data_IF_066931079532
#
_entry.id   IF_066931079532
#
_cell.length_a   1.000
_cell.length_b   1.000
_cell.length_c   1.000
_cell.angle_alpha   90.00
_cell.angle_beta   90.00
_cell.angle_gamma   90.00
#
_symmetry.space_group_name_H-M   'P 1'
#
loop_
_entity.id
_entity.type
_entity.pdbx_description
1 polymer ?
#
# COMPACT_ATOMS: atom_id res chain seq x y z
N UNK A 1 -2.22 15.72 12.17
CA UNK A 1 -2.25 14.15 12.94
C UNK A 1 -3.56 13.99 12.30
N UNK A 2 -3.23 12.19 12.64
CA UNK A 2 -4.90 11.56 11.79
C UNK A 2 -5.59 11.07 12.99
N UNK A 3 -6.49 10.98 13.02
CA UNK A 3 -7.16 10.08 14.35
C UNK A 3 -8.04 8.90 13.94
N UNK A 4 -8.29 7.92 14.91
CA UNK A 4 -8.23 6.72 14.83
C UNK A 4 -9.97 6.51 13.92
N UNK A 5 -10.87 7.58 14.21
CA UNK A 5 -12.13 7.86 13.69
C UNK A 5 -11.74 7.86 11.82
N UNK A 6 -11.37 9.20 12.19
CA UNK A 6 -10.92 9.51 10.73
C UNK A 6 -10.53 8.00 9.79
N UNK A 7 -9.67 7.35 10.15
CA UNK A 7 -8.45 6.10 9.92
C UNK A 7 -9.53 4.94 9.73
N UNK A 8 -10.33 4.57 10.68
CA UNK A 8 -11.48 3.45 10.31
C UNK A 8 -12.55 4.02 9.21
N UNK A 9 -13.29 4.97 9.36
CA UNK A 9 -14.63 5.49 8.61
C UNK A 9 -13.23 5.65 6.88
N UNK A 10 -12.50 5.63 6.67
CA UNK A 10 -11.31 5.42 5.27
C UNK A 10 -11.39 4.42 5.15
N UNK A 11 -10.71 3.15 5.54
CA UNK A 11 -10.49 2.20 5.82
C UNK A 11 -11.87 1.23 5.04
N UNK A 12 -12.93 1.29 6.02
CA UNK A 12 -14.27 0.98 6.03
C UNK A 12 -14.87 1.22 4.41
N UNK A 13 -14.44 2.63 4.21
CA UNK A 13 -14.67 2.49 2.59
C UNK A 13 -14.01 2.04 1.63
N UNK A 14 -13.25 1.51 1.63
CA UNK A 14 -11.88 0.73 0.96
C UNK A 14 -12.19 -0.81 0.98
N UNK A 15 -13.39 -1.38 2.21
CA UNK A 15 -13.70 -2.74 2.37
C UNK A 15 -12.33 -3.28 3.30
N UNK A 16 -11.58 -2.51 4.05
CA UNK A 16 -10.42 -3.04 4.87
C UNK A 16 -10.92 -2.59 6.21
N UNK A 17 -10.71 -4.19 6.69
CA UNK A 17 -11.74 -4.04 8.07
C UNK A 17 -10.02 -4.49 9.31
N UNK A 18 -9.93 -3.69 9.93
CA UNK A 18 -8.57 -4.09 10.79
C UNK A 18 -9.35 -3.81 12.48
N UNK A 19 -9.12 -4.92 13.45
CA UNK A 19 -9.10 -4.17 14.78
C UNK A 19 -8.98 -3.08 15.01
N UNK A 20 -9.64 -2.30 15.88
CA UNK A 20 -9.36 -1.50 16.31
C UNK A 20 -8.08 -0.67 17.00
N UNK A 21 -7.55 -1.87 18.55
CA UNK A 21 -6.10 -2.03 18.68
C UNK A 21 -5.01 -2.21 17.71
N UNK A 22 -5.12 -2.66 16.11
CA UNK A 22 -4.13 -2.66 15.44
C UNK A 22 -3.86 -1.18 14.85
N UNK A 23 -5.33 -0.80 14.69
CA UNK A 23 -5.14 0.68 14.06
C UNK A 23 -5.12 1.44 14.86
N UNK A 24 -4.74 1.50 16.02
CA UNK A 24 -4.58 2.60 16.93
C UNK A 24 -2.94 2.23 17.02
N UNK A 25 -1.94 1.32 16.67
CA UNK A 25 -0.91 1.43 16.59
C UNK A 25 -0.24 1.30 15.75
N UNK A 26 -1.47 1.39 14.04
CA UNK A 26 -1.05 2.07 12.89
C UNK A 26 -1.15 3.32 12.74
N UNK A 27 -1.98 4.16 12.95
CA UNK A 27 -2.16 5.21 13.47
C UNK A 27 -0.90 6.13 14.36
N UNK A 28 -0.41 5.35 15.75
CA UNK A 28 0.48 6.21 16.04
C UNK A 28 1.98 5.89 15.51
N UNK A 29 1.97 4.98 14.46
CA UNK A 29 2.97 4.89 13.02
C UNK A 29 2.87 6.34 12.17
N UNK A 30 1.92 6.21 11.90
CA UNK A 30 1.78 6.97 10.69
C UNK A 30 1.54 8.60 11.48
N UNK A 31 1.48 8.77 12.85
CA UNK A 31 1.77 9.87 13.29
C UNK A 31 3.70 10.25 13.63
N UNK A 32 3.93 9.41 13.69
CA UNK A 32 5.70 9.49 13.99
C UNK A 32 6.07 10.51 13.00
N UNK A 33 6.00 10.20 11.99
CA UNK A 33 6.33 10.94 10.53
C UNK A 33 5.57 12.67 10.28
N UNK A 34 5.14 13.11 11.58
CA UNK A 34 4.23 14.66 11.89
C UNK A 34 5.00 15.74 11.77
N UNK A 35 6.28 15.59 12.25
CA UNK A 35 7.41 16.69 12.14
C UNK A 35 7.86 17.25 10.60
N UNK A 36 8.01 15.76 9.85
CA UNK A 36 8.51 16.24 8.25
C UNK A 36 7.03 16.92 7.54
N UNK A 37 5.96 16.13 8.04
CA UNK A 37 4.80 16.45 7.22
C UNK A 37 4.66 18.12 7.48
N UNK A 38 4.62 18.29 8.55
CA UNK A 38 4.46 19.78 8.74
C UNK A 38 5.26 20.86 8.18
N UNK A 39 6.80 20.39 8.19
CA UNK A 39 8.00 21.16 7.65
C UNK A 39 7.41 21.98 6.16
N UNK A 40 6.83 20.60 5.60
CA UNK A 40 6.77 20.46 3.74
C UNK A 40 5.42 20.30 3.07
N UNK A 41 4.26 20.01 4.03
CA UNK A 41 3.20 20.39 3.18
C UNK A 41 2.27 20.50 4.50
N UNK A 42 0.87 21.23 3.66
CA UNK A 42 0.01 21.77 4.43
C UNK A 42 -0.97 21.02 4.96
N UNK A 43 -1.54 21.14 5.97
CA UNK A 43 -2.51 20.10 6.95
C UNK A 43 -3.63 19.73 6.13
N UNK A 44 -4.13 19.45 4.95
CA UNK A 44 -4.46 19.08 4.02
C UNK A 44 -3.92 18.04 3.34
N UNK A 45 -2.59 18.32 2.86
CA UNK A 45 -1.92 17.08 2.10
C UNK A 45 -1.20 16.30 3.10
N UNK A 46 -0.85 16.64 4.04
CA UNK A 46 -0.47 16.27 5.49
C UNK A 46 -1.46 14.76 5.84
N UNK A 47 -2.40 15.31 5.98
CA UNK A 47 -3.58 14.47 6.44
C UNK A 47 -3.76 13.13 5.52
N UNK A 48 -3.97 13.88 3.92
CA UNK A 48 -4.01 12.80 2.96
C UNK A 48 -3.27 11.79 2.57
N UNK A 49 -1.91 12.05 2.75
CA UNK A 49 -0.41 11.79 2.70
C UNK A 49 -0.38 10.07 4.24
N UNK A 50 -0.99 10.88 5.34
CA UNK A 50 -1.43 9.54 6.31
C UNK A 50 -2.44 8.57 6.12
N UNK A 51 -3.16 9.09 6.00
CA UNK A 51 -4.72 8.44 5.09
C UNK A 51 -3.92 7.27 4.02
N UNK A 52 -3.22 7.49 3.06
CA UNK A 52 -2.69 7.04 2.29
C UNK A 52 -1.65 5.59 2.13
N UNK A 53 -0.76 6.25 3.24
CA UNK A 53 0.12 5.41 4.21
C UNK A 53 -0.89 4.28 4.96
N UNK A 54 -1.92 4.46 5.98
CA UNK A 54 -2.41 3.91 6.45
C UNK A 54 -3.12 2.59 5.45
N UNK A 55 -3.99 3.47 4.35
CA UNK A 55 -4.79 1.93 3.27
C UNK A 55 -3.41 1.39 3.01
N UNK A 56 -2.54 1.99 2.71
CA UNK A 56 -1.16 0.62 1.70
C UNK A 56 -1.18 -0.56 3.17
N UNK A 57 -0.62 0.41 4.34
CA UNK A 57 -0.55 -0.72 5.22
C UNK A 57 -1.62 -1.60 5.49
N UNK A 58 -2.88 -1.24 5.35
CA UNK A 58 -4.11 -2.06 5.65
C UNK A 58 -4.06 -3.24 4.32
N UNK A 59 -4.17 -2.72 3.60
CA UNK A 59 -3.76 -3.36 2.28
C UNK A 59 -2.70 -4.83 2.25
N UNK A 60 -1.67 -4.46 3.15
CA UNK A 60 -0.40 -5.55 3.23
C UNK A 60 -0.82 -6.76 4.47
N UNK A 61 -2.01 -6.46 5.38
CA UNK A 61 -2.45 -6.83 6.49
C UNK A 61 -3.53 -7.98 5.80
N UNK A 62 -4.13 -7.86 5.36
CA UNK A 62 -5.07 -8.90 4.93
C UNK A 62 -6.56 -8.52 3.78
N UNK A 63 -6.16 -9.09 2.64
CA UNK A 63 -7.21 -8.72 1.78
C UNK A 63 -8.42 -9.79 1.67
N UNK A 64 -9.26 -9.20 1.90
CA UNK A 64 -10.92 -10.22 2.59
C UNK A 64 -11.54 -9.79 1.56
N UNK A 65 -11.24 -10.02 0.56
CA UNK A 65 -12.05 -10.32 -1.14
C UNK A 65 -12.98 -10.97 -1.17
N UNK A 66 -14.77 -10.14 -1.07
CA UNK A 66 -16.00 -10.66 -1.42
C UNK A 66 -15.96 -10.64 -2.82
N UNK A 67 -16.00 -12.01 -2.87
CA UNK A 67 -16.03 -12.57 -4.22
C UNK A 67 -17.56 -12.41 -5.31
N UNK A 68 -18.18 -13.07 -4.37
CA UNK A 68 -19.74 -13.11 -4.31
C UNK A 68 -21.06 -12.58 -2.96
N UNK A 69 -21.63 -11.93 -3.17
CA UNK A 69 -22.76 -11.70 -2.00
C UNK A 69 -23.96 -11.95 -2.59
N UNK A 70 -24.78 -13.04 -2.17
CA UNK A 70 -25.92 -13.75 -2.34
C UNK A 70 -27.21 -12.44 -1.20
N UNK A 71 -27.79 -11.47 -1.63
CA UNK A 71 -28.98 -11.63 -0.43
C UNK A 71 -30.27 -12.54 -0.90
N UNK A 72 -30.86 -12.92 0.99
CA UNK A 72 -31.30 -13.74 0.71
C UNK A 72 -33.07 -13.81 -0.15
N UNK A 73 -33.36 -12.29 -0.78
CA UNK A 73 -34.25 -12.25 -1.73
C UNK A 73 -33.45 -12.69 -3.12
N UNK A 74 -32.88 -13.04 -3.53
CA UNK A 74 -32.22 -13.51 -4.87
C UNK A 74 -31.54 -12.22 -5.54
N UNK A 75 -31.53 -10.88 -4.90
CA UNK A 75 -30.43 -10.08 -5.42
C UNK A 75 -28.94 -10.55 -5.59
N UNK A 76 -28.58 -10.36 -6.46
CA UNK A 76 -27.22 -10.58 -6.66
C UNK A 76 -26.13 -9.15 -6.93
N UNK A 77 -25.10 -8.75 -6.26
CA UNK A 77 -24.36 -7.40 -6.65
C UNK A 77 -22.93 -8.46 -6.66
N UNK A 78 -22.09 -8.39 -7.83
CA UNK A 78 -20.85 -8.56 -8.42
C UNK A 78 -20.04 -7.32 -8.80
N UNK A 79 -18.78 -7.89 -8.31
CA UNK A 79 -17.96 -6.82 -8.26
C UNK A 79 -16.94 -7.33 -8.83
N UNK A 80 -16.13 -6.13 -10.14
CA UNK A 80 -14.88 -6.68 -10.54
C UNK A 80 -14.13 -5.79 -10.11
N UNK A 81 -12.92 -6.63 -9.28
CA UNK A 81 -11.73 -5.69 -8.56
C UNK A 81 -10.58 -5.78 -9.76
N UNK A 82 -9.96 -4.93 -8.93
CA UNK A 82 -8.37 -4.97 -10.00
C UNK A 82 -7.77 -5.54 -9.47
N UNK A 83 -6.48 -6.33 -10.13
CA UNK A 83 -5.64 -7.50 -9.25
C UNK A 83 -5.22 -6.60 -8.00
N UNK A 84 -4.41 -7.71 -6.87
CA UNK A 84 -3.91 -6.91 -5.58
C UNK A 84 -2.70 -6.40 -5.74
N UNK A 85 -1.81 -6.61 -7.07
CA UNK A 85 -0.78 -5.89 -7.97
C UNK A 85 -0.93 -4.49 -8.49
N UNK A 86 -2.17 -4.47 -8.93
CA UNK A 86 -2.80 -3.50 -9.40
C UNK A 86 -2.86 -2.58 -8.33
N UNK A 87 -3.67 -2.55 -7.38
CA UNK A 87 -4.40 -2.35 -6.07
C UNK A 87 -3.04 -1.43 -5.50
N UNK A 88 -2.13 -2.27 -4.90
CA UNK A 88 -0.76 -2.09 -4.35
C UNK A 88 -0.11 -0.84 -5.05
N UNK A 89 0.26 -1.29 -6.36
CA UNK A 89 1.04 -0.53 -7.39
C UNK A 89 0.20 0.99 -7.25
N UNK A 90 -1.11 0.97 -7.37
CA UNK A 90 -1.69 2.21 -7.30
C UNK A 90 -1.88 2.83 -6.01
N UNK A 91 -2.00 2.73 -5.13
CA UNK A 91 -1.33 3.07 -3.82
C UNK A 91 0.05 3.62 -3.39
N UNK A 92 0.76 3.26 -4.16
CA UNK A 92 2.36 3.24 -3.79
C UNK A 92 1.96 4.61 -4.91
N UNK A 93 1.78 4.84 -6.28
CA UNK A 93 2.09 5.87 -6.78
C UNK A 93 1.34 6.52 -6.50
N UNK A 94 0.15 6.63 -6.06
CA UNK A 94 -0.40 7.77 -5.72
C UNK A 94 0.19 8.36 -3.76
N UNK A 95 0.73 7.59 -3.27
CA UNK A 95 1.59 8.32 -1.96
C UNK A 95 2.58 9.13 -2.40
N UNK A 96 3.64 8.41 -3.66
CA UNK A 96 5.11 8.59 -4.20
C UNK A 96 4.38 10.04 -5.15
N UNK A 97 2.90 10.25 -5.38
CA UNK A 97 2.67 11.15 -6.51
C UNK A 97 2.43 12.47 -5.19
N UNK A 98 2.13 12.27 -4.09
CA UNK A 98 2.00 13.73 -3.32
C UNK A 98 3.31 13.69 -2.06
N UNK A 99 4.08 12.83 -1.71
CA UNK A 99 5.08 13.14 -0.87
C UNK A 99 6.37 13.16 -1.84
N UNK A 100 6.71 13.81 -2.23
CA UNK A 100 7.76 14.46 -2.92
C UNK A 100 9.23 14.49 -2.28
N UNK A 101 8.45 15.14 -0.71
CA UNK A 101 9.88 14.86 0.21
C UNK A 101 10.47 13.68 0.44
N UNK A 102 9.88 12.53 0.39
CA UNK A 102 10.00 11.22 1.44
C UNK A 102 9.85 10.72 2.45
N UNK A 103 8.98 11.89 2.67
CA UNK A 103 8.38 11.78 4.55
C UNK A 103 8.18 10.02 4.76
N UNK A 104 7.44 9.76 4.37
CA UNK A 104 6.38 8.34 4.47
C UNK A 104 7.66 7.03 3.91
N UNK A 105 9.04 7.29 2.91
CA UNK A 105 9.19 6.43 2.63
C UNK A 105 9.64 5.00 3.15
N UNK A 106 10.59 5.58 4.35
CA UNK A 106 11.04 4.59 5.79
C UNK A 106 9.98 3.55 5.98
N UNK A 107 8.43 3.76 6.14
CA UNK A 107 7.14 3.51 6.43
C UNK A 107 6.38 2.79 5.84
N UNK A 108 6.99 2.93 4.11
CA UNK A 108 6.19 1.83 3.16
C UNK A 108 6.64 0.61 3.13
N UNK A 109 5.32 0.02 3.84
CA UNK A 109 5.69 -1.46 3.66
C UNK A 109 6.83 -2.14 2.48
N UNK A 110 7.06 -3.21 2.57
CA UNK A 110 7.97 -4.02 0.99
C UNK A 110 7.01 -4.36 0.11
N UNK A 111 7.35 -4.42 -1.29
CA UNK A 111 6.26 -4.75 -1.86
C UNK A 111 6.10 -5.92 -2.24
N UNK A 112 4.70 -6.94 -1.83
CA UNK A 112 4.93 -8.06 -1.56
C UNK A 112 4.08 -8.97 -2.94
N UNK A 113 4.63 -7.96 -4.03
CA UNK A 113 4.50 -7.97 -5.93
C UNK A 113 5.28 -8.00 -6.36
N UNK A 114 6.19 -7.25 -5.75
CA UNK A 114 7.22 -7.36 -6.37
C UNK A 114 8.37 -9.56 -6.82
N UNK A 115 7.80 -9.78 -8.18
CA UNK A 115 8.80 -10.93 -8.58
C UNK A 115 9.94 -10.79 -7.50
N UNK A 116 10.63 -12.10 -6.81
CA UNK A 116 11.53 -12.28 -5.82
C UNK A 116 13.10 -11.98 -7.09
N UNK A 117 13.34 -11.09 -6.66
CA UNK A 117 14.36 -10.68 -7.14
C UNK A 117 15.36 -11.76 -7.26
N UNK A 118 16.27 -12.32 -8.53
CA UNK A 118 16.56 -13.31 -8.44
C UNK A 118 18.31 -12.23 -8.46
N UNK A 119 18.73 -12.10 -7.30
CA UNK A 119 19.84 -11.36 -7.16
C UNK A 119 20.55 -12.67 -6.82
N UNK A 120 21.28 -13.29 -8.22
CA UNK A 120 22.33 -13.68 -7.98
C UNK A 120 22.39 -15.43 -9.27
N UNK A 121 21.87 -15.40 -10.31
CA UNK A 121 22.18 -16.11 -11.45
C UNK A 121 23.09 -14.86 -12.70
N UNK A 122 23.89 -14.65 -12.64
CA UNK A 122 24.60 -14.20 -13.29
C UNK A 122 25.01 -15.78 -14.72
N UNK A 123 24.05 -15.45 -15.55
CA UNK A 123 24.01 -16.11 -16.87
C UNK A 123 25.22 -15.92 -17.65
N UNK A 124 26.77 -16.29 -17.27
CA UNK A 124 27.57 -15.49 -18.01
C UNK A 124 27.37 -16.33 -19.40
N UNK A 125 27.06 -15.25 -19.97
CA UNK A 125 27.28 -15.21 -21.23
C UNK A 125 28.88 -16.00 -22.04
N UNK A 126 28.71 -17.05 -22.02
CA UNK A 126 30.27 -18.10 -22.47
C UNK A 126 30.30 -17.18 -23.72
N UNK A 127 31.11 -16.12 -24.08
CA UNK A 127 31.59 -15.83 -25.52
C UNK A 127 32.11 -16.57 -26.26
N UNK A 128 31.69 -16.93 -27.63
CA UNK A 128 32.91 -17.55 -28.57
C UNK A 128 33.68 -17.00 -28.76
N UNK A 129 34.99 -17.63 -28.34
CA UNK A 129 36.57 -17.22 -28.55
C UNK A 129 36.37 -18.63 -30.27
N UNK A 130 36.17 -18.07 -31.29
CA UNK A 130 37.12 -19.06 -31.91
C UNK A 130 38.14 -18.41 -31.97
N UNK A 131 39.57 -18.81 -32.35
CA UNK A 131 40.67 -18.62 -32.62
C UNK A 131 41.97 -19.87 -31.80
N UNK A 132 43.01 -20.35 -33.00
CA UNK A 132 44.23 -21.00 -33.03
C UNK A 132 44.25 -22.07 -32.28
N UNK A 133 44.66 -23.29 -32.76
CA UNK A 133 45.76 -24.20 -32.91
C UNK A 133 45.60 -24.90 -34.30
#
# INVERSE_FOLDING_TARGET
>A
MVTLEQAKEYLESQGITIPDFVLQALVDQANSIQECLDAHYPASTSLLIQLYLLALMGLGQGDKYISSQTAPSGASRSFRYQSFTDRWKASVNLLRGLDKYGCATSLIPADPTATPAFAGIWIGKGGCMCGDK
#
